data_IF_804500250819
#
_entry.id   IF_804500250819
#
_cell.length_a   1.000
_cell.length_b   1.000
_cell.length_c   1.000
_cell.angle_alpha   90.00
_cell.angle_beta   90.00
_cell.angle_gamma   90.00
#
_symmetry.space_group_name_H-M   'P 1'
#
loop_
_entity.id
_entity.type
_entity.pdbx_description
1 polymer ?
#
# COMPACT_ATOMS: atom_id res chain seq x y z
N UNK A 1 7.04 -3.98 -3.57
CA UNK A 1 5.88 -2.15 -3.41
C UNK A 1 5.45 -1.96 -4.58
N UNK A 2 4.59 -1.16 -4.59
CA UNK A 2 3.90 -1.03 -5.64
C UNK A 2 4.48 -0.01 -6.62
N UNK A 3 4.57 -0.52 -7.93
CA UNK A 3 5.57 0.38 -9.30
C UNK A 3 4.10 0.57 -10.35
N UNK A 4 4.58 2.12 -10.80
CA UNK A 4 3.67 2.68 -11.76
C UNK A 4 4.41 3.15 -12.88
N UNK A 5 6.02 2.39 -12.88
CA UNK A 5 6.84 3.01 -14.12
C UNK A 5 6.94 2.56 -15.23
N UNK A 6 6.65 3.13 -16.38
CA UNK A 6 7.10 2.79 -17.28
C UNK A 6 7.16 4.01 -18.26
N UNK A 7 8.23 3.77 -19.24
CA UNK A 7 9.24 4.87 -20.03
C UNK A 7 8.44 4.61 -21.09
N UNK A 8 7.28 3.65 -21.83
CA UNK A 8 6.95 3.38 -22.53
C UNK A 8 5.31 4.15 -23.18
N UNK A 9 4.98 4.44 -22.11
CA UNK A 9 3.84 4.85 -21.77
C UNK A 9 3.02 5.65 -22.81
N UNK A 10 1.67 5.30 -23.35
CA UNK A 10 0.98 6.26 -24.15
C UNK A 10 0.59 7.62 -23.15
N UNK A 11 -0.28 8.58 -24.01
CA UNK A 11 -1.24 9.69 -22.87
C UNK A 11 -1.98 8.59 -22.15
N UNK A 12 -2.83 7.85 -22.92
CA UNK A 12 -3.93 7.44 -22.44
C UNK A 12 -3.65 6.56 -21.16
N UNK A 13 -2.78 5.71 -21.20
CA UNK A 13 -1.61 5.16 -19.87
C UNK A 13 -1.41 5.64 -19.04
N UNK A 14 -0.90 7.11 -19.26
CA UNK A 14 -0.08 8.04 -18.32
C UNK A 14 -1.70 8.58 -17.40
N UNK A 15 -2.43 9.29 -17.79
CA UNK A 15 -3.97 9.23 -17.16
C UNK A 15 -4.03 8.15 -16.73
N UNK A 16 -4.37 6.63 -16.79
CA UNK A 16 -4.52 5.61 -16.42
C UNK A 16 -3.71 5.54 -15.20
N UNK A 17 -2.48 5.91 -15.46
CA UNK A 17 -1.79 5.33 -14.24
C UNK A 17 -1.51 7.04 -13.47
N UNK A 18 -1.92 7.48 -13.52
CA UNK A 18 -2.25 8.85 -12.49
C UNK A 18 -3.47 8.70 -12.06
N UNK A 19 -4.69 7.88 -12.26
CA UNK A 19 -6.02 7.56 -11.61
C UNK A 19 -5.60 6.25 -10.43
N UNK A 20 -4.87 5.71 -11.23
CA UNK A 20 -4.54 4.61 -10.08
C UNK A 20 -3.52 5.16 -9.03
N UNK A 21 -2.49 5.73 -9.28
CA UNK A 21 -1.95 6.50 -7.81
C UNK A 21 -2.77 6.72 -7.12
N UNK A 22 -3.52 7.55 -7.64
CA UNK A 22 -4.51 8.68 -6.88
C UNK A 22 -5.36 7.69 -5.89
N UNK A 23 -6.26 6.77 -6.47
CA UNK A 23 -7.35 5.31 -5.95
C UNK A 23 -6.32 4.69 -4.92
N UNK A 24 -4.87 4.30 -5.23
CA UNK A 24 -4.20 3.71 -4.62
C UNK A 24 -3.82 4.65 -3.14
N UNK A 25 -3.35 5.69 -3.04
CA UNK A 25 -3.09 6.90 -2.28
C UNK A 25 -4.51 7.36 -1.48
N UNK A 26 -5.81 7.55 -1.73
CA UNK A 26 -6.96 7.16 -1.15
C UNK A 26 -7.29 6.62 -0.55
N UNK A 27 -7.28 5.44 -1.15
CA UNK A 27 -7.40 3.94 -0.35
C UNK A 27 -6.38 3.55 0.77
N UNK A 28 -5.18 3.73 0.60
CA UNK A 28 -4.38 3.77 1.95
C UNK A 28 -4.84 4.91 2.85
N UNK A 29 -5.11 6.00 2.34
CA UNK A 29 -5.51 6.87 3.58
C UNK A 29 -6.77 6.57 4.56
N UNK A 30 -7.92 5.56 3.50
CA UNK A 30 -9.06 4.96 4.84
C UNK A 30 -8.62 4.15 5.65
N UNK A 31 -7.44 3.55 5.46
CA UNK A 31 -6.91 2.18 6.30
C UNK A 31 -7.03 2.86 8.09
N UNK A 32 -7.64 1.91 8.45
CA UNK A 32 -7.26 2.43 10.28
C UNK A 32 -5.44 2.69 10.63
N UNK A 33 -5.33 3.28 11.78
CA UNK A 33 -3.96 4.06 11.37
C UNK A 33 -2.95 3.11 11.67
N UNK A 34 -2.99 1.94 12.93
CA UNK A 34 -2.27 1.32 12.72
C UNK A 34 -1.75 0.19 11.52
N UNK A 35 -3.06 0.26 10.84
CA UNK A 35 -2.87 -0.53 9.38
C UNK A 35 -2.29 0.01 8.32
N UNK A 36 -2.64 1.44 8.28
CA UNK A 36 -2.27 1.99 7.57
C UNK A 36 -0.12 2.73 7.31
N UNK A 37 -0.17 2.59 8.71
CA UNK A 37 1.52 2.81 9.17
C UNK A 37 1.72 1.65 8.40
N UNK A 38 2.15 0.27 8.65
CA UNK A 38 2.18 -0.88 8.44
C UNK A 38 2.86 -1.19 6.77
N UNK A 39 1.23 -0.66 6.31
CA UNK A 39 1.58 -1.10 5.11
C UNK A 39 1.95 -0.03 4.16
N UNK A 40 1.87 0.92 4.27
CA UNK A 40 3.18 2.20 3.54
C UNK A 40 4.43 1.78 4.16
N UNK A 41 4.82 1.44 5.45
CA UNK A 41 5.92 1.05 5.35
C UNK A 41 6.72 0.18 4.69
N UNK A 42 5.96 -1.28 4.31
CA UNK A 42 6.20 -2.13 3.47
C UNK A 42 5.77 -1.95 1.97
N UNK A 43 4.61 -1.61 1.90
CA UNK A 43 4.20 -1.88 0.25
C UNK A 43 4.70 -0.64 -0.29
N UNK A 44 4.86 0.56 0.51
CA UNK A 44 5.20 1.81 -0.54
C UNK A 44 7.11 2.00 -0.36
N UNK A 45 7.25 1.58 0.79
CA UNK A 45 8.89 2.35 1.29
C UNK A 45 9.64 1.01 1.22
N UNK A 46 9.22 -0.31 1.25
CA UNK A 46 9.74 -1.23 0.89
C UNK A 46 10.91 -2.10 2.65
N UNK A 47 10.45 -1.18 3.51
CA UNK A 47 10.98 -1.80 4.84
C UNK A 47 11.12 -3.11 5.20
N UNK A 48 11.71 -3.84 5.73
CA UNK A 48 11.49 -5.68 6.31
C UNK A 48 10.86 -5.71 7.36
N UNK A 49 10.17 -6.94 7.67
CA UNK A 49 9.56 -7.05 8.84
C UNK A 49 10.11 -6.48 10.06
N UNK A 50 11.55 -6.70 10.09
CA UNK A 50 12.04 -6.68 11.57
C UNK A 50 12.23 -5.08 11.43
N UNK A 51 12.49 -4.23 10.47
CA UNK A 51 12.49 -2.75 10.25
C UNK A 51 11.72 -2.42 11.02
N UNK A 52 10.23 -2.77 10.36
CA UNK A 52 8.71 -2.38 10.67
C UNK A 52 8.87 -2.45 12.40
N UNK A 53 9.42 -3.15 12.54
CA UNK A 53 8.95 -3.80 14.15
C UNK A 53 9.49 -2.56 14.70
N UNK A 54 10.87 -2.55 14.37
CA UNK A 54 11.74 -1.02 15.23
C UNK A 54 11.22 0.19 15.14
N UNK A 55 10.78 0.41 13.92
CA UNK A 55 9.98 1.79 13.77
C UNK A 55 8.84 1.88 14.90
N UNK A 56 7.85 0.78 14.55
CA UNK A 56 6.74 0.51 15.33
C UNK A 56 6.46 0.77 17.20
N UNK A 57 7.62 -0.11 17.20
CA UNK A 57 8.11 -0.73 18.72
C UNK A 57 6.77 -1.76 18.96
N UNK A 58 6.69 -2.65 18.09
CA UNK A 58 5.53 -3.63 18.31
C UNK A 58 6.57 -5.01 17.67
N UNK A 59 6.23 -5.83 18.31
CA UNK A 59 6.44 -7.62 17.84
C UNK A 59 6.37 -7.39 16.67
N UNK A 60 7.52 -8.33 15.92
CA UNK A 60 7.49 -9.28 14.61
C UNK A 60 5.89 -10.24 14.37
N UNK A 61 5.42 -10.31 15.31
CA UNK A 61 4.11 -10.94 15.26
C UNK A 61 2.92 -10.27 15.02
N UNK A 62 3.26 -9.46 15.51
CA UNK A 62 2.30 -7.97 15.59
C UNK A 62 2.30 -7.22 13.76
N UNK A 63 3.54 -7.03 13.66
CA UNK A 63 3.98 -6.94 12.37
C UNK A 63 3.38 -7.30 11.05
N UNK A 64 3.36 -8.49 11.03
CA UNK A 64 2.42 -10.06 10.32
C UNK A 64 1.27 -9.86 10.53
N UNK A 65 0.59 -9.67 11.60
CA UNK A 65 -0.93 -10.01 11.53
C UNK A 65 -1.26 -8.24 10.78
N UNK A 66 -0.65 -7.18 11.62
CA UNK A 66 -1.26 -6.04 11.14
C UNK A 66 -0.94 -5.65 9.12
N UNK A 67 0.16 -6.17 9.51
CA UNK A 67 -0.16 -6.63 7.55
C UNK A 67 -0.75 -7.12 6.84
N UNK A 68 -0.90 -8.50 7.27
CA UNK A 68 -2.26 -9.14 6.47
C UNK A 68 -3.72 -8.23 6.74
N UNK A 69 -3.96 -8.07 7.56
CA UNK A 69 -5.31 -7.03 8.15
C UNK A 69 -5.68 -5.84 6.81
N UNK A 70 -4.30 -5.15 6.78
CA UNK A 70 -3.98 -3.99 6.47
C UNK A 70 -4.14 -4.34 4.34
N UNK A 71 -4.13 -5.57 4.30
CA UNK A 71 -3.63 -5.74 2.27
C UNK A 71 -4.62 -6.69 2.52
N UNK A 72 -5.75 -7.42 3.11
CA UNK A 72 -6.91 -7.69 2.95
C UNK A 72 -7.84 -6.70 2.98
N UNK A 73 -7.92 -5.73 4.03
CA UNK A 73 -8.89 -4.54 3.70
C UNK A 73 -8.42 -3.52 2.55
N UNK A 74 -7.16 -3.64 2.23
CA UNK A 74 -7.00 -2.57 1.00
C UNK A 74 -7.52 -3.27 -0.59
N UNK A 75 -7.11 -4.45 -0.09
CA UNK A 75 -7.54 -5.44 -1.73
C UNK A 75 -8.86 -5.10 -1.60
N UNK A 76 -10.04 -5.37 -0.68
CA UNK A 76 -11.32 -5.25 -0.45
C UNK A 76 -12.10 -3.77 -1.29
N UNK A 77 -10.96 -2.96 -0.59
CA UNK A 77 -11.51 -1.03 -0.85
C UNK A 77 -10.91 -0.78 -2.15
N UNK A 78 -9.78 -1.25 -2.88
CA UNK A 78 -9.86 -1.09 -3.85
C UNK A 78 -10.01 -1.54 -5.43
N UNK A 79 -10.37 -3.15 -4.97
CA UNK A 79 -11.27 -3.57 -5.94
C UNK A 79 -12.57 -2.65 -7.09
N UNK A 80 -13.56 -1.95 -6.67
CA UNK A 80 -14.15 -1.49 -7.48
C UNK A 80 -13.72 -0.38 -8.47
N UNK A 81 -12.38 -0.32 -8.07
CA UNK A 81 -11.94 0.73 -9.18
C UNK A 81 -10.65 0.32 -10.03
N UNK A 82 -10.62 -0.93 -10.09
CA UNK A 82 -9.65 -2.14 -10.97
C UNK A 82 -10.46 -2.48 -12.33
N UNK A 83 -11.70 -2.03 -12.28
CA UNK A 83 -12.46 -2.71 -13.18
C UNK A 83 -13.16 -1.37 -14.51
#
# INVERSE_FOLDING_TARGET
PLQFEDSSMRPDDMYRKRYLQRVVEETVEELPEHHRLVFRLRELEGKSYEEIADITGVNLGTVKSRLHRARSSFAQRIEPFLN
#
